data_IF_345623886918
#
_entry.id   IF_345623886918
#
_cell.length_a   1.000
_cell.length_b   1.000
_cell.length_c   1.000
_cell.angle_alpha   90.00
_cell.angle_beta   90.00
_cell.angle_gamma   90.00
#
_symmetry.space_group_name_H-M   'P 1'
#
loop_
_entity.id
_entity.type
_entity.pdbx_description
1 polymer ?
#
# COMPACT_ATOMS: atom_id res chain seq x y z
N UNK A 1 -22.26 4.60 -5.09
CA UNK A 1 -22.36 2.92 -5.59
C UNK A 1 -21.00 2.85 -6.22
N UNK A 2 -20.34 1.75 -5.73
CA UNK A 2 -18.91 1.21 -5.49
C UNK A 2 -18.92 0.62 -7.68
N UNK A 3 -18.05 1.03 -8.26
CA UNK A 3 -17.30 0.82 -8.97
C UNK A 3 -17.15 -0.82 -9.07
N UNK A 4 -17.14 -1.08 -9.95
CA UNK A 4 -16.93 -3.02 -10.78
C UNK A 4 -15.06 -2.98 -10.04
N UNK A 5 -14.57 -2.19 -10.30
CA UNK A 5 -12.99 -2.40 -9.82
C UNK A 5 -13.32 -2.45 -8.42
N UNK A 6 -13.76 -1.48 -7.41
CA UNK A 6 -14.05 -1.97 -6.68
C UNK A 6 -15.04 -2.85 -5.82
N UNK A 7 -15.89 -3.43 -6.17
CA UNK A 7 -16.89 -4.71 -5.98
C UNK A 7 -15.25 -5.88 -5.78
N UNK A 8 -14.75 -5.73 -7.41
CA UNK A 8 -14.08 -7.14 -7.62
C UNK A 8 -12.90 -6.88 -6.44
N UNK A 9 -12.34 -5.62 -6.11
CA UNK A 9 -11.23 -5.87 -4.94
C UNK A 9 -11.90 -5.69 -2.98
N UNK A 10 -13.07 -5.45 -2.90
CA UNK A 10 -13.66 -6.04 -1.67
C UNK A 10 -14.28 -7.36 -2.06
N UNK A 11 -14.71 -7.99 -3.26
CA UNK A 11 -14.67 -9.85 -3.13
C UNK A 11 -13.57 -10.22 -2.96
N UNK A 12 -12.79 -10.46 -3.53
CA UNK A 12 -10.91 -10.49 -3.58
C UNK A 12 -10.45 -10.31 -2.10
N UNK A 13 -10.73 -9.58 -1.36
CA UNK A 13 -10.54 -9.10 0.08
C UNK A 13 -11.05 -10.07 1.08
N UNK A 14 -12.18 -10.11 0.62
CA UNK A 14 -13.37 -10.97 1.63
C UNK A 14 -12.88 -12.62 1.37
N UNK A 15 -12.85 -12.65 0.40
CA UNK A 15 -12.27 -14.26 -0.16
C UNK A 15 -10.99 -14.47 0.80
N UNK A 16 -9.69 -13.62 1.11
CA UNK A 16 -9.05 -13.75 1.69
C UNK A 16 -9.27 -14.30 3.47
N UNK A 17 -10.56 -13.70 3.82
CA UNK A 17 -10.35 -13.88 4.99
C UNK A 17 -10.90 -15.59 5.61
N UNK A 18 -11.30 -16.25 4.49
CA UNK A 18 -11.71 -17.70 4.40
C UNK A 18 -10.92 -18.51 3.65
N UNK A 19 -10.16 -18.18 2.73
CA UNK A 19 -9.34 -18.44 2.25
C UNK A 19 -7.66 -18.31 1.87
N UNK A 20 -6.68 -19.30 1.47
CA UNK A 20 -5.61 -18.74 1.41
C UNK A 20 -5.72 -18.11 0.19
N UNK A 21 -4.35 -17.83 -0.39
CA UNK A 21 -4.92 -16.80 -1.63
C UNK A 21 -4.14 -18.30 -3.21
N UNK A 22 -3.78 -18.88 -2.75
CA UNK A 22 -3.70 -20.02 -3.66
C UNK A 22 -4.75 -20.75 -4.00
N UNK A 23 -5.87 -20.95 -3.25
CA UNK A 23 -7.10 -21.37 -3.15
C UNK A 23 -7.85 -20.28 -3.76
N UNK A 24 -8.11 -18.88 -3.57
CA UNK A 24 -8.77 -17.94 -4.32
C UNK A 24 -9.66 -18.37 -5.97
N UNK A 25 -10.63 -18.20 -6.70
CA UNK A 25 -10.27 -18.54 -7.77
C UNK A 25 -10.88 -17.28 -8.30
N UNK A 26 -10.30 -16.53 -9.29
CA UNK A 26 -10.79 -15.80 -10.71
C UNK A 26 -12.29 -15.44 -10.71
N UNK A 27 -12.76 -16.97 -10.99
CA UNK A 27 -14.65 -16.94 -11.36
C UNK A 27 -15.32 -16.86 -9.81
N UNK A 28 -15.02 -17.09 -8.73
CA UNK A 28 -15.77 -16.56 -7.61
C UNK A 28 -15.70 -15.79 -7.20
N UNK A 29 -14.70 -14.90 -7.26
CA UNK A 29 -14.37 -13.38 -7.05
C UNK A 29 -15.09 -12.57 -8.19
N UNK A 30 -15.32 -12.70 -9.33
CA UNK A 30 -16.21 -12.45 -10.38
C UNK A 30 -17.47 -12.68 -9.80
N UNK A 31 -17.98 -13.67 -9.30
CA UNK A 31 -19.47 -13.99 -8.93
C UNK A 31 -19.92 -13.18 -7.94
N UNK A 32 -19.01 -13.35 -6.75
CA UNK A 32 -19.12 -12.58 -5.42
C UNK A 32 -19.45 -10.75 -5.94
N UNK A 33 -18.58 -10.64 -6.83
CA UNK A 33 -18.77 -8.89 -6.84
C UNK A 33 -19.97 -8.52 -8.14
N UNK A 34 -20.93 -9.79 -8.16
CA UNK A 34 -22.07 -9.06 -9.82
C UNK A 34 -21.45 -9.23 -10.87
N UNK A 35 -20.36 -8.98 -11.09
CA UNK A 35 -20.06 -8.72 -12.72
C UNK A 35 -19.42 -10.38 -13.10
N UNK A 36 -19.25 -9.77 -14.59
CA UNK A 36 -18.73 -11.08 -15.67
C UNK A 36 -16.96 -12.05 -15.42
N UNK A 37 -17.05 -12.90 -15.75
CA UNK A 37 -15.37 -13.17 -15.81
C UNK A 37 -14.83 -12.33 -16.68
N UNK A 38 -15.01 -12.38 -18.08
CA UNK A 38 -14.32 -11.50 -19.05
C UNK A 38 -14.40 -10.01 -18.42
N UNK A 39 -15.47 -9.64 -17.90
CA UNK A 39 -15.09 -7.74 -17.14
C UNK A 39 -13.92 -8.08 -16.07
N UNK A 40 -13.68 -8.70 -15.06
CA UNK A 40 -12.70 -8.82 -14.12
C UNK A 40 -11.37 -9.11 -14.78
N UNK A 41 -11.04 -10.37 -15.60
CA UNK A 41 -9.99 -10.17 -16.82
C UNK A 41 -9.59 -9.29 -17.56
N UNK A 42 -10.69 -8.48 -18.18
CA UNK A 42 -10.34 -6.99 -18.70
C UNK A 42 -9.96 -6.08 -17.54
N UNK A 43 -9.78 -6.17 -16.41
CA UNK A 43 -9.62 -5.00 -15.40
C UNK A 43 -8.36 -5.26 -14.77
N UNK A 44 -7.83 -6.58 -14.82
CA UNK A 44 -6.99 -6.86 -14.04
C UNK A 44 -6.05 -8.08 -14.84
N UNK A 45 -6.33 -8.43 -16.33
CA UNK A 45 -5.85 -9.27 -16.95
C UNK A 45 -5.41 -10.62 -16.39
N UNK A 46 -5.40 -10.81 -15.18
CA UNK A 46 -4.48 -12.16 -14.39
C UNK A 46 -4.63 -11.90 -13.08
N UNK A 47 -4.68 -13.43 -12.31
CA UNK A 47 -4.98 -13.49 -11.03
C UNK A 47 -3.87 -12.23 -10.51
N UNK A 48 -2.45 -12.37 -10.71
CA UNK A 48 -1.25 -11.66 -10.40
C UNK A 48 -1.59 -10.42 -10.07
N UNK A 49 -2.36 -9.92 -11.19
CA UNK A 49 -2.68 -8.43 -11.67
C UNK A 49 -3.46 -7.90 -10.28
N UNK A 50 -4.69 -8.93 -10.19
CA UNK A 50 -5.58 -8.81 -9.00
C UNK A 50 -4.85 -8.79 -7.78
N UNK A 51 -3.71 -9.37 -7.07
CA UNK A 51 -3.17 -9.64 -6.08
C UNK A 51 -1.88 -8.02 -6.28
N UNK A 52 -1.74 -7.59 -7.61
CA UNK A 52 -1.44 -6.14 -7.30
C UNK A 52 -1.96 -5.04 -7.45
N UNK A 53 -3.25 -5.46 -7.74
CA UNK A 53 -4.22 -4.12 -7.28
C UNK A 53 -4.91 -3.85 -6.10
N UNK A 54 -5.17 -5.14 -5.46
CA UNK A 54 -5.11 -5.40 -4.30
C UNK A 54 -4.27 -4.73 -2.93
N UNK A 55 -2.97 -4.75 -3.23
CA UNK A 55 -1.59 -4.39 -2.28
C UNK A 55 -1.67 -2.90 -2.62
N UNK A 56 -1.16 -2.49 -4.25
CA UNK A 56 -2.07 -0.91 -4.62
C UNK A 56 -3.11 -0.81 -3.17
N UNK A 57 -4.03 -0.87 -3.07
CA UNK A 57 -5.41 -0.42 -2.70
C UNK A 57 -4.70 -0.59 -1.31
N UNK A 58 -4.38 -1.36 -0.60
CA UNK A 58 -3.97 -1.58 0.78
C UNK A 58 -2.29 -0.43 1.18
N UNK A 59 -1.99 0.05 0.23
CA UNK A 59 -0.81 0.68 0.32
C UNK A 59 -1.70 1.97 0.48
N UNK A 60 -2.42 2.46 -0.38
CA UNK A 60 -3.39 3.65 -0.78
C UNK A 60 -3.94 3.87 1.01
N UNK A 61 -4.53 3.28 1.09
CA UNK A 61 -5.58 2.94 2.39
C UNK A 61 -4.81 3.35 3.58
N UNK A 62 -3.34 2.74 3.56
CA UNK A 62 -2.50 2.81 4.66
C UNK A 62 -2.31 4.44 5.09
N UNK A 63 -1.58 4.95 3.77
CA UNK A 63 -0.67 6.02 3.40
C UNK A 63 -1.88 7.58 3.43
N UNK A 64 -3.17 6.70 3.20
CA UNK A 64 -4.67 8.15 3.38
C UNK A 64 -4.70 8.29 5.08
N UNK A 65 -4.42 6.68 5.98
CA UNK A 65 -4.24 6.73 7.49
C UNK A 65 -3.20 7.68 8.02
N UNK A 66 -2.21 7.88 7.14
CA UNK A 66 -1.14 8.27 7.80
C UNK A 66 -0.80 9.35 7.44
N UNK A 67 -2.02 10.27 6.17
CA UNK A 67 -2.25 11.62 5.90
C UNK A 67 -3.07 12.09 7.21
N UNK A 68 -4.06 11.61 7.72
CA UNK A 68 -5.18 11.49 8.95
C UNK A 68 -4.65 11.59 10.17
N UNK A 69 -3.10 11.52 10.23
CA UNK A 69 -2.63 10.96 11.94
C UNK A 69 -1.27 11.94 11.79
N UNK A 70 -1.15 12.33 10.58
CA UNK A 70 -0.78 13.74 10.00
C UNK A 70 -1.06 14.89 10.56
N UNK A 71 -2.40 15.45 10.41
CA UNK A 71 -3.37 15.84 10.15
C UNK A 71 -4.44 16.56 11.76
N UNK A 72 -4.50 15.06 12.57
CA UNK A 72 -4.88 15.44 13.47
C UNK A 72 -3.96 15.67 14.84
N UNK A 73 -3.21 15.74 14.46
CA UNK A 73 -2.04 16.19 15.94
C UNK A 73 -1.33 17.69 16.07
N UNK A 74 -1.41 18.25 16.93
CA UNK A 74 -1.07 19.61 17.30
C UNK A 74 0.07 20.06 17.30
N UNK A 75 1.35 19.22 18.05
CA UNK A 75 2.51 19.52 18.40
C UNK A 75 3.26 18.53 17.16
N UNK A 76 4.75 19.13 16.46
CA UNK A 76 5.19 18.26 15.70
C UNK A 76 5.72 17.01 16.27
N UNK A 77 6.26 16.62 17.42
CA UNK A 77 6.02 15.38 17.92
C UNK A 77 4.98 14.77 18.07
N UNK A 78 4.07 14.74 18.51
CA UNK A 78 2.65 14.34 19.01
C UNK A 78 2.04 13.84 17.06
N UNK A 79 2.42 14.52 15.91
CA UNK A 79 2.12 13.94 15.10
C UNK A 79 3.47 12.69 14.66
N UNK A 80 4.62 12.89 14.84
CA UNK A 80 5.21 11.55 14.20
C UNK A 80 4.56 10.42 15.47
N UNK A 81 4.68 10.59 16.59
CA UNK A 81 3.69 9.45 17.77
C UNK A 81 2.79 9.00 17.38
N UNK A 82 1.42 9.61 16.71
CA UNK A 82 0.17 9.83 16.50
C UNK A 82 0.69 8.25 14.98
N UNK A 83 1.35 8.64 13.90
CA UNK A 83 1.65 8.11 13.21
C UNK A 83 2.39 6.76 13.06
N UNK A 84 2.86 6.66 14.33
CA UNK A 84 3.55 5.40 14.34
C UNK A 84 2.87 4.71 15.38
N UNK A 85 1.98 5.28 16.42
CA UNK A 85 1.00 3.73 16.91
C UNK A 85 -0.08 3.73 15.93
N UNK A 86 -0.59 4.37 14.86
CA UNK A 86 -1.39 4.08 13.43
C UNK A 86 -0.81 3.07 13.02
N UNK A 87 -0.13 3.67 12.48
CA UNK A 87 1.23 2.59 11.75
C UNK A 87 0.82 1.21 11.99
N UNK A 88 1.53 0.95 13.29
CA UNK A 88 1.49 -0.83 14.48
C UNK A 88 0.02 -0.72 14.62
N UNK A 89 -1.09 -0.08 14.94
CA UNK A 89 -2.24 -0.76 15.15
C UNK A 89 -2.87 -0.97 13.91
N UNK A 90 -2.87 -0.32 12.38
CA UNK A 90 -3.43 -0.86 11.14
C UNK A 90 -2.27 -2.33 10.61
N UNK A 91 -1.46 -2.57 11.41
CA UNK A 91 -0.51 -3.58 11.07
C UNK A 91 -0.92 -4.80 12.08
N UNK A 92 -1.54 -4.63 12.67
CA UNK A 92 -1.99 -5.90 13.33
C UNK A 92 -3.05 -5.79 13.13
N UNK A 93 -4.07 -5.02 12.85
CA UNK A 93 -5.79 -5.48 12.04
C UNK A 93 -5.18 -6.03 10.66
N UNK A 94 -4.41 -5.56 10.02
CA UNK A 94 -4.15 -5.72 8.62
C UNK A 94 -3.33 -6.37 7.89
N UNK A 95 -3.28 -8.02 7.76
CA UNK A 95 -2.10 -8.26 7.26
C UNK A 95 -1.43 -8.41 6.02
N UNK A 96 -2.05 -7.59 4.73
CA UNK A 96 -1.76 -6.77 3.81
C UNK A 96 -1.08 -5.62 3.98
N UNK A 97 -1.16 -4.80 4.73
CA UNK A 97 -1.25 -3.71 5.09
C UNK A 97 0.83 -4.00 5.92
N UNK A 98 0.81 -4.98 6.97
CA UNK A 98 1.69 -5.59 7.62
C UNK A 98 2.56 -6.26 6.42
N UNK A 99 2.43 -6.79 5.93
CA UNK A 99 3.16 -7.78 4.54
C UNK A 99 3.57 -6.51 3.55
N UNK A 100 3.02 -5.07 3.39
CA UNK A 100 3.44 -3.93 2.77
C UNK A 100 4.72 -3.77 3.55
N UNK A 101 4.51 -3.56 4.61
CA UNK A 101 5.58 -2.98 5.62
C UNK A 101 6.74 -3.57 5.86
N UNK A 102 6.54 -4.81 6.13
CA UNK A 102 7.77 -5.41 6.55
C UNK A 102 8.18 -6.30 5.06
N UNK A 103 7.78 -6.21 4.19
CA UNK A 103 8.19 -7.57 3.39
C UNK A 103 7.78 -8.88 3.34
N UNK A 104 7.31 -9.46 4.28
CA UNK A 104 6.98 -10.26 4.65
C UNK A 104 5.77 -11.08 4.37
N UNK A 105 5.16 -11.71 3.23
CA UNK A 105 4.31 -12.20 2.28
C UNK A 105 3.86 -13.31 2.73
N UNK A 106 3.17 -13.81 3.99
CA UNK A 106 2.70 -14.91 4.47
C UNK A 106 1.97 -15.88 3.62
N UNK A 107 1.64 -17.25 3.07
CA UNK A 107 1.33 -18.27 2.50
C UNK A 107 0.02 -17.85 2.19
N UNK A 108 -0.63 -17.53 3.27
CA UNK A 108 -2.49 -16.70 2.95
C UNK A 108 -2.36 -15.88 1.93
N UNK A 109 -1.45 -14.86 2.14
CA UNK A 109 -1.41 -13.58 0.98
C UNK A 109 -0.80 -13.54 -0.63
N UNK A 110 -1.24 -12.69 -0.71
CA UNK A 110 -1.05 -12.42 -2.51
C UNK A 110 0.31 -11.61 -2.50
N UNK A 111 1.48 -12.80 -2.56
CA UNK A 111 3.16 -12.22 -2.28
C UNK A 111 3.05 -11.69 -3.71
N UNK A 112 2.58 -10.37 -4.49
CA UNK A 112 3.02 -9.78 -5.75
C UNK A 112 4.41 -9.63 -6.01
N UNK A 113 4.64 -10.23 -6.87
CA UNK A 113 5.81 -10.22 -7.89
C UNK A 113 6.43 -8.99 -7.38
N UNK A 114 7.80 -8.24 -6.78
CA UNK A 114 8.46 -7.00 -7.03
C UNK A 114 8.28 -6.97 -8.51
N UNK A 115 8.19 -5.29 -8.99
CA UNK A 115 8.27 -5.43 -10.14
C UNK A 115 10.10 -4.93 -10.19
N UNK A 116 10.68 -6.31 -10.57
CA UNK A 116 12.23 -6.28 -10.85
C UNK A 116 12.46 -5.26 -11.83
N UNK A 117 12.65 -3.69 -11.42
CA UNK A 117 13.55 -3.22 -11.96
C UNK A 117 14.91 -4.16 -12.99
N UNK A 118 14.45 -3.97 -14.40
CA UNK A 118 14.90 -4.60 -15.66
C UNK A 118 15.77 -3.30 -16.03
N UNK A 119 16.77 -3.34 -15.73
CA UNK A 119 17.64 -2.44 -15.87
C UNK A 119 17.75 -2.64 -17.35
N UNK A 120 16.87 -2.44 -18.52
CA UNK A 120 17.07 -3.04 -20.07
C UNK A 120 15.73 -3.91 -20.56
N UNK A 121 14.17 -3.48 -20.07
CA UNK A 121 13.25 -4.09 -20.73
C UNK A 121 13.28 -3.48 -22.07
N UNK A 122 13.41 -4.32 -23.49
CA UNK A 122 12.78 -3.36 -24.87
C UNK A 122 11.83 -2.72 -25.05
N UNK A 123 10.85 -2.75 -24.11
CA UNK A 123 9.22 -2.51 -24.28
C UNK A 123 9.29 -1.20 -23.95
N UNK A 124 8.49 -0.17 -24.80
CA UNK A 124 8.51 1.26 -24.27
C UNK A 124 7.45 1.81 -23.30
N UNK A 125 8.09 2.45 -22.13
CA UNK A 125 8.09 3.31 -21.09
C UNK A 125 6.49 3.53 -21.09
N UNK A 126 5.23 3.62 -21.92
CA UNK A 126 4.36 3.45 -22.00
C UNK A 126 3.38 2.20 -22.16
N UNK A 127 4.46 1.17 -22.32
CA UNK A 127 3.32 -0.09 -22.26
C UNK A 127 4.07 -1.15 -21.05
N UNK A 128 5.07 -0.41 -20.41
CA UNK A 128 5.32 -0.96 -18.67
C UNK A 128 4.58 -1.21 -18.34
N UNK A 129 4.11 -2.40 -17.46
CA UNK A 129 3.52 -2.59 -16.45
C UNK A 129 3.71 -2.01 -15.08
N UNK A 130 2.10 -0.93 -15.05
CA UNK A 130 2.19 -0.39 -13.88
C UNK A 130 3.45 -0.54 -12.49
N UNK A 131 4.44 0.69 -12.03
CA UNK A 131 5.43 0.66 -11.72
C UNK A 131 5.40 -0.53 -10.60
N UNK A 132 6.05 -1.36 -10.02
CA UNK A 132 5.55 -2.40 -9.36
C UNK A 132 5.08 -1.84 -8.05
N UNK A 133 4.27 -2.84 -7.31
CA UNK A 133 4.40 -2.33 -5.45
C UNK A 133 5.17 -1.46 -4.96
N UNK A 134 5.04 -0.80 -4.32
CA UNK A 134 6.53 -0.02 -3.69
C UNK A 134 6.72 -0.96 -2.40
N UNK A 135 8.08 -1.37 -2.56
CA UNK A 135 8.62 -1.80 -1.42
C UNK A 135 8.63 -1.41 -0.23
N UNK A 136 8.53 -2.18 0.71
CA UNK A 136 8.45 -1.86 2.22
C UNK A 136 9.67 -0.40 2.51
N UNK A 137 10.88 -0.29 2.46
CA UNK A 137 11.57 1.15 2.23
C UNK A 137 11.14 2.30 1.11
N UNK A 138 10.40 1.61 0.36
CA UNK A 138 9.96 3.00 -0.65
C UNK A 138 8.95 3.85 0.11
N UNK A 139 7.98 2.90 0.32
CA UNK A 139 6.77 2.90 1.55
C UNK A 139 6.77 3.77 2.54
N UNK A 140 8.05 3.44 3.33
CA UNK A 140 8.76 4.44 4.71
C UNK A 140 9.24 5.82 4.10
N UNK A 141 9.72 5.54 2.81
CA UNK A 141 10.27 6.63 2.18
C UNK A 141 9.09 7.70 1.70
N UNK A 142 8.35 7.57 1.46
CA UNK A 142 7.10 8.01 1.15
C UNK A 142 6.32 8.45 2.10
N UNK A 143 6.27 8.14 3.29
CA UNK A 143 5.38 8.06 4.49
C UNK A 143 6.73 9.37 5.71
N UNK A 144 7.90 9.50 5.10
CA UNK A 144 8.65 10.02 5.62
C UNK A 144 8.27 11.25 5.21
N UNK A 145 8.57 11.45 3.56
CA UNK A 145 8.44 12.58 3.32
C UNK A 145 7.13 13.19 3.18
N UNK A 146 5.84 12.51 3.42
CA UNK A 146 4.54 13.56 3.82
C UNK A 146 4.53 13.88 5.41
N UNK A 147 5.52 13.16 6.11
CA UNK A 147 5.38 14.05 7.77
C UNK A 147 6.77 14.89 7.53
N UNK A 148 7.86 14.43 6.54
CA UNK A 148 8.54 16.27 6.56
C UNK A 148 7.86 17.58 5.95
N UNK A 149 6.60 16.79 4.51
CA UNK A 149 6.23 18.19 4.12
C UNK A 149 4.92 18.97 5.64
N UNK A 150 4.32 17.79 6.24
CA UNK A 150 3.71 18.33 7.27
C UNK A 150 4.32 18.90 8.03
N UNK A 151 5.42 18.93 8.32
CA UNK A 151 6.61 19.48 9.23
C UNK A 151 6.90 20.93 9.34
N UNK A 152 7.65 20.89 8.06
CA UNK A 152 8.59 21.93 7.52
C UNK A 152 7.68 23.21 6.91
N UNK A 153 6.61 23.74 7.29
CA UNK A 153 5.83 24.65 6.96
C UNK A 153 6.18 26.32 7.35
N UNK A 154 6.95 26.91 6.94
CA UNK A 154 7.83 28.20 7.48
C UNK A 154 9.22 28.27 8.02
N UNK A 155 9.98 26.76 7.61
CA UNK A 155 11.47 27.05 8.83
C UNK A 155 12.70 27.19 7.88
N UNK A 156 13.06 27.30 8.27
CA UNK A 156 14.32 27.36 8.15
C UNK A 156 15.53 25.92 7.00
N UNK A 157 16.35 26.10 5.85
CA UNK A 157 16.62 24.56 5.33
C UNK A 157 17.55 23.84 6.23
N UNK A 158 18.02 24.54 7.50
CA UNK A 158 18.95 23.85 8.60
C UNK A 158 18.04 22.96 9.42
N UNK A 159 16.99 23.55 9.62
CA UNK A 159 15.50 23.39 10.75
C UNK A 159 15.16 21.80 9.70
N UNK A 160 14.84 22.29 8.42
CA UNK A 160 13.76 21.18 7.71
C UNK A 160 14.88 19.98 7.06
N UNK A 161 16.00 20.18 7.53
CA UNK A 161 17.26 18.66 6.99
C UNK A 161 17.39 18.06 8.46
N UNK A 162 17.27 18.84 9.75
CA UNK A 162 17.17 17.98 11.32
C UNK A 162 15.58 17.78 11.39
N UNK A 163 14.73 18.17 10.71
CA UNK A 163 13.22 17.55 10.95
C UNK A 163 13.43 16.12 9.89
N UNK A 164 13.96 16.11 8.76
CA UNK A 164 13.81 15.02 7.75
C UNK A 164 14.57 13.99 8.48
N UNK A 165 15.79 14.22 8.93
CA UNK A 165 16.50 13.68 10.11
C UNK A 165 15.73 13.10 11.06
N UNK A 166 14.64 13.15 11.68
CA UNK A 166 14.30 13.05 12.94
C UNK A 166 13.42 12.11 12.76
N UNK A 167 12.32 12.23 11.53
CA UNK A 167 11.17 11.92 10.63
C UNK A 167 11.81 10.21 10.29
N UNK A 168 12.83 10.25 10.00
CA UNK A 168 13.52 9.15 9.36
C UNK A 168 13.97 8.18 10.53
N UNK A 169 14.42 8.61 11.51
CA UNK A 169 15.13 7.71 12.15
C UNK A 169 13.39 7.46 12.92
N UNK A 170 12.88 8.01 13.24
CA UNK A 170 11.56 7.81 14.23
C UNK A 170 11.06 6.66 13.61
N UNK A 171 10.65 6.77 11.99
CA UNK A 171 9.55 6.19 11.51
C UNK A 171 10.73 4.55 11.16
N UNK A 172 11.81 4.21 11.19
CA UNK A 172 12.45 3.22 11.28
C UNK A 172 12.43 2.19 12.28
N UNK A 173 12.31 2.97 13.56
CA UNK A 173 12.38 2.27 15.18
C UNK A 173 11.22 1.66 15.45
N UNK A 174 9.94 2.28 14.91
CA UNK A 174 8.46 2.21 15.05
C UNK A 174 8.09 0.87 13.73
#
# INVERSE_FOLDING_TARGET
MPTARESLLDSALSALTGLPWSAVRMVDVASAAGVSRQTLYNEFGSKDGLARALARREADVYLRGVDRALGEAAAPTERLAAVAEWTVATARGHPMVRALLTGCWGERLPAPRPAFRTTGSPVPAQRRADPGLPGPSELLAVVRDRAVAALEPGRPKEEADRIAYHCEVALRLA
#
